data_IF_329746658141
#
_entry.id   IF_329746658141
#
_cell.length_a   1.000
_cell.length_b   1.000
_cell.length_c   1.000
_cell.angle_alpha   90.00
_cell.angle_beta   90.00
_cell.angle_gamma   90.00
#
_symmetry.space_group_name_H-M   'P 1'
#
loop_
_entity.id
_entity.type
_entity.pdbx_description
1 polymer ?
#
# COMPACT_ATOMS: atom_id res chain seq x y z
N UNK A 1 13.54 -1.10 5.30
CA UNK A 1 12.20 -0.66 4.41
C UNK A 1 12.54 -1.31 2.51
N UNK A 2 11.89 -1.70 2.05
CA UNK A 2 11.99 -1.68 0.14
C UNK A 2 11.07 -1.40 -0.53
N UNK A 3 11.16 -0.07 -1.51
CA UNK A 3 9.49 -0.24 -2.33
C UNK A 3 10.01 0.05 -3.80
N UNK A 4 9.93 -1.01 -4.47
CA UNK A 4 10.59 -0.69 -6.27
C UNK A 4 11.94 -1.07 -5.86
N UNK A 5 12.69 0.02 -6.78
CA UNK A 5 14.22 0.32 -6.90
C UNK A 5 14.94 0.80 -5.54
N UNK A 6 14.29 1.38 -4.17
CA UNK A 6 14.38 2.16 -3.38
C UNK A 6 14.47 0.99 -2.40
N UNK A 7 15.42 1.02 -1.68
CA UNK A 7 15.89 1.02 -0.15
C UNK A 7 16.15 1.86 0.76
N UNK A 8 15.02 1.88 1.98
CA UNK A 8 15.83 3.22 2.77
C UNK A 8 16.19 1.87 4.48
N UNK A 9 17.07 2.73 4.33
CA UNK A 9 18.21 2.55 5.96
C UNK A 9 17.94 3.63 7.16
N UNK A 10 18.00 3.24 7.86
CA UNK A 10 17.42 3.90 8.79
C UNK A 10 18.69 3.75 10.33
N UNK A 11 19.58 5.18 10.50
CA UNK A 11 20.25 5.47 11.50
C UNK A 11 19.98 6.42 12.15
N UNK A 12 20.92 5.56 14.18
CA UNK A 12 20.46 6.46 15.03
C UNK A 12 21.82 6.36 15.42
N UNK A 13 21.74 6.74 17.07
CA UNK A 13 23.02 6.81 18.23
C UNK A 13 23.19 5.75 18.71
N UNK A 14 22.07 4.24 18.54
CA UNK A 14 22.24 3.14 18.57
C UNK A 14 23.22 2.17 17.88
N UNK A 15 23.82 3.31 16.85
CA UNK A 15 24.52 2.08 15.52
C UNK A 15 25.58 2.54 15.88
N UNK A 16 26.54 1.40 16.02
CA UNK A 16 28.30 1.16 15.99
C UNK A 16 28.93 1.23 14.34
N UNK A 17 30.39 1.50 14.70
CA UNK A 17 30.81 1.79 13.73
C UNK A 17 31.40 0.74 13.24
N UNK A 18 31.26 -0.57 13.35
CA UNK A 18 31.16 -1.86 13.24
C UNK A 18 30.15 -2.10 12.71
N UNK A 19 29.02 -1.46 12.84
CA UNK A 19 27.51 -1.96 11.93
C UNK A 19 27.36 -1.86 10.58
N UNK A 20 28.27 -0.21 10.67
CA UNK A 20 28.50 0.48 9.10
C UNK A 20 29.17 -0.33 8.29
N UNK A 21 30.38 -0.70 8.97
CA UNK A 21 31.47 -1.91 8.17
C UNK A 21 30.82 -2.88 7.82
N UNK A 22 30.19 -3.47 8.82
CA UNK A 22 29.62 -4.83 7.88
C UNK A 22 28.19 -4.53 7.05
N UNK A 23 27.56 -3.08 6.97
CA UNK A 23 26.77 -3.06 6.22
C UNK A 23 27.16 -2.71 4.58
N UNK A 24 28.48 -1.71 4.30
CA UNK A 24 29.14 -1.82 3.34
C UNK A 24 29.75 -2.64 2.96
N UNK A 25 30.34 -3.41 3.29
CA UNK A 25 30.82 -4.79 3.13
C UNK A 25 29.80 -5.92 2.27
N UNK A 26 28.69 -6.13 2.71
CA UNK A 26 27.27 -5.87 2.45
C UNK A 26 26.99 -6.08 0.86
N UNK A 27 26.90 -4.89 0.92
CA UNK A 27 26.94 -4.03 -0.21
C UNK A 27 27.58 -4.15 -1.08
N UNK A 28 28.97 -4.48 -0.83
CA UNK A 28 30.08 -4.02 -2.09
C UNK A 28 29.59 -6.03 -2.30
N UNK A 29 29.72 -6.77 -1.76
CA UNK A 29 29.38 -8.57 -2.09
C UNK A 29 27.74 -8.51 -2.65
N UNK A 30 27.07 -7.90 -2.38
CA UNK A 30 26.21 -7.68 -3.09
C UNK A 30 26.17 -7.32 -4.70
N UNK A 31 26.89 -6.16 -4.86
CA UNK A 31 26.96 -5.75 -5.94
C UNK A 31 28.50 -6.42 -6.95
N UNK A 32 29.19 -7.31 -6.77
CA UNK A 32 29.85 -8.26 -6.79
C UNK A 32 29.12 -9.39 -7.55
N UNK A 33 28.52 -9.62 -6.45
CA UNK A 33 27.54 -11.19 -6.67
C UNK A 33 26.64 -10.92 -8.31
N UNK A 34 26.29 -9.56 -7.90
CA UNK A 34 25.53 -9.09 -9.14
C UNK A 34 26.63 -8.69 -10.68
N UNK A 35 27.09 -8.56 -10.40
CA UNK A 35 28.12 -8.08 -11.64
C UNK A 35 28.81 -9.66 -12.50
N UNK A 36 29.00 -10.73 -11.90
CA UNK A 36 28.80 -11.63 -11.99
C UNK A 36 27.97 -12.70 -12.85
N UNK A 37 26.60 -12.08 -12.69
CA UNK A 37 25.01 -13.07 -12.78
C UNK A 37 24.46 -11.71 -13.81
N UNK A 38 25.26 -11.23 -14.99
CA UNK A 38 24.58 -11.04 -16.28
C UNK A 38 24.25 -11.25 -17.22
N UNK A 39 24.23 -12.83 -17.03
CA UNK A 39 24.05 -13.82 -18.31
C UNK A 39 23.05 -14.39 -18.54
N UNK A 40 21.99 -14.39 -17.03
CA UNK A 40 20.65 -15.21 -17.63
C UNK A 40 19.77 -14.19 -16.58
N UNK A 41 18.56 -14.06 -16.94
CA UNK A 41 17.60 -13.06 -15.93
C UNK A 41 17.24 -12.51 -16.49
N UNK A 42 17.38 -11.42 -17.88
CA UNK A 42 16.93 -10.13 -18.19
C UNK A 42 15.54 -10.23 -18.13
N UNK A 43 14.84 -10.78 -17.33
CA UNK A 43 13.64 -10.80 -16.84
C UNK A 43 13.09 -10.68 -15.86
N UNK A 44 13.44 -9.37 -14.87
CA UNK A 44 12.85 -8.93 -13.58
C UNK A 44 12.56 -7.66 -13.66
N UNK A 45 11.34 -8.14 -13.56
CA UNK A 45 10.04 -6.70 -12.97
C UNK A 45 10.40 -5.23 -14.07
N UNK A 46 9.55 -5.31 -15.37
CA UNK A 46 8.86 -4.26 -15.77
C UNK A 46 8.08 -3.56 -14.30
N UNK A 47 8.17 -3.00 -13.39
CA UNK A 47 7.46 -2.41 -12.71
C UNK A 47 7.78 -1.15 -13.22
N UNK A 48 6.59 -0.57 -14.19
CA UNK A 48 6.53 0.46 -14.58
C UNK A 48 6.38 1.37 -12.92
N UNK A 49 7.12 2.46 -13.17
CA UNK A 49 6.87 3.71 -13.03
C UNK A 49 4.97 3.82 -12.71
N UNK A 50 4.00 3.46 -12.78
CA UNK A 50 2.67 3.60 -12.71
C UNK A 50 2.29 4.90 -11.99
N UNK A 51 2.56 6.03 -12.25
CA UNK A 51 2.42 7.24 -11.67
C UNK A 51 1.88 6.98 -10.13
N UNK A 52 2.73 7.86 -9.42
CA UNK A 52 1.77 7.73 -8.02
C UNK A 52 0.53 8.42 -8.42
N UNK A 53 -0.93 8.08 -7.96
CA UNK A 53 -1.86 8.24 -7.92
C UNK A 53 -1.80 9.54 -7.86
N UNK A 54 -2.14 10.47 -8.62
CA UNK A 54 -2.42 12.41 -7.95
C UNK A 54 -3.68 12.27 -7.11
N UNK A 55 -2.47 13.02 -5.87
CA UNK A 55 -3.37 13.45 -4.84
C UNK A 55 -4.50 14.45 -4.98
N UNK A 56 -5.74 13.63 -5.58
CA UNK A 56 -7.21 14.50 -5.82
C UNK A 56 -6.79 15.41 -4.65
N UNK A 57 -7.44 16.77 -4.39
CA UNK A 57 -7.29 17.54 -3.29
C UNK A 57 -8.72 17.45 -2.80
N UNK A 58 -10.05 16.94 -3.37
CA UNK A 58 -11.41 16.84 -3.00
C UNK A 58 -12.07 15.32 -2.43
N UNK A 59 -11.30 14.53 -1.98
CA UNK A 59 -12.14 12.98 -1.95
C UNK A 59 -12.80 12.84 -0.69
N UNK A 60 -12.33 14.01 0.15
CA UNK A 60 -13.49 13.73 1.10
C UNK A 60 -14.65 14.24 1.29
N UNK A 61 -15.64 12.96 1.60
CA UNK A 61 -17.18 13.01 1.53
C UNK A 61 -17.92 13.26 2.72
N UNK A 62 -17.10 13.24 4.44
CA UNK A 62 -17.33 13.29 5.52
C UNK A 62 -16.34 13.17 5.87
N UNK A 63 -16.04 13.59 7.37
CA UNK A 63 -15.36 13.97 8.22
C UNK A 63 -14.74 12.45 8.80
N UNK A 64 -13.64 11.96 9.17
CA UNK A 64 -13.22 10.74 9.57
C UNK A 64 -14.18 10.18 11.00
N UNK A 65 -14.64 11.27 11.39
CA UNK A 65 -15.31 11.42 12.86
C UNK A 65 -16.82 10.60 12.71
N UNK A 66 -17.19 11.45 11.55
CA UNK A 66 -18.15 10.85 11.15
C UNK A 66 -18.76 9.63 10.50
N UNK A 67 -17.93 9.09 9.45
CA UNK A 67 -17.72 8.02 8.82
C UNK A 67 -17.80 7.08 10.41
N UNK A 68 -16.66 7.52 11.25
CA UNK A 68 -16.53 6.25 12.47
C UNK A 68 -17.55 5.96 13.44
N UNK A 69 -18.48 7.19 13.47
CA UNK A 69 -19.76 7.14 14.35
C UNK A 69 -20.89 6.24 13.19
N UNK A 70 -21.10 6.74 11.96
CA UNK A 70 -21.77 5.85 10.96
C UNK A 70 -21.72 4.07 11.07
N UNK A 71 -20.43 4.23 10.69
CA UNK A 71 -19.87 2.50 10.44
C UNK A 71 -19.87 2.06 12.27
N UNK A 72 -19.89 3.01 13.28
CA UNK A 72 -20.29 2.15 14.85
C UNK A 72 -21.84 2.04 15.06
N UNK A 73 -22.90 2.80 14.41
CA UNK A 73 -24.05 2.32 14.10
C UNK A 73 -24.26 1.92 13.12
N UNK A 74 -24.18 1.12 12.65
CA UNK A 74 -24.61 -0.44 11.89
C UNK A 74 -24.94 0.58 10.47
N UNK A 75 -24.46 1.59 10.09
CA UNK A 75 -24.42 2.02 8.66
C UNK A 75 -23.54 1.34 7.61
N UNK A 76 -22.41 1.06 8.25
CA UNK A 76 -21.78 0.21 7.13
C UNK A 76 -22.05 -1.07 6.27
N UNK A 77 -21.89 -0.94 5.31
CA UNK A 77 -22.41 -2.50 4.35
C UNK A 77 -21.21 -2.62 3.66
N UNK A 78 -21.48 -4.07 3.10
CA UNK A 78 -20.41 -4.84 2.54
C UNK A 78 -20.59 -5.20 1.33
N UNK A 79 -20.02 -4.61 0.17
CA UNK A 79 -20.39 -4.78 -1.27
C UNK A 79 -19.03 -5.93 -1.72
N UNK A 80 -19.17 -5.53 -3.18
CA UNK A 80 -17.91 -6.02 -4.43
C UNK A 80 -17.55 -4.66 -4.13
N UNK A 81 -15.82 -4.77 -4.43
CA UNK A 81 -15.21 -3.46 -4.62
C UNK A 81 -15.34 -2.96 -6.18
N UNK A 82 -16.12 -3.87 -7.27
CA UNK A 82 -16.30 -3.56 -8.50
C UNK A 82 -17.55 -2.97 -8.60
N UNK A 83 -18.76 -2.51 -7.09
CA UNK A 83 -19.60 -1.44 -7.47
C UNK A 83 -19.77 -0.73 -6.48
N UNK A 84 -18.26 -0.53 -5.66
CA UNK A 84 -18.07 0.59 -5.06
C UNK A 84 -17.63 1.95 -5.39
N UNK A 85 -17.83 2.58 -6.54
CA UNK A 85 -17.19 3.36 -7.10
C UNK A 85 -18.22 4.36 -6.74
N UNK A 86 -18.10 5.63 -6.13
CA UNK A 86 -18.93 6.48 -5.93
C UNK A 86 -19.33 6.59 -4.62
N UNK A 87 -19.17 5.40 -4.06
CA UNK A 87 -19.71 5.36 -2.47
C UNK A 87 -18.73 6.15 -1.41
N UNK A 88 -19.06 5.87 -0.22
CA UNK A 88 -18.29 6.74 0.88
C UNK A 88 -17.75 5.37 1.41
N UNK A 89 -16.52 5.01 1.61
CA UNK A 89 -15.33 4.03 2.26
C UNK A 89 -15.82 4.29 3.82
N UNK A 90 -16.09 2.98 4.59
CA UNK A 90 -16.20 2.91 5.89
C UNK A 90 -14.95 1.80 6.25
N UNK A 91 -14.15 2.01 5.98
CA UNK A 91 -12.58 1.20 5.87
C UNK A 91 -11.20 1.82 5.53
N UNK A 92 -10.76 1.40 6.39
CA UNK A 92 -8.96 1.85 5.78
C UNK A 92 -8.51 0.91 4.95
N UNK A 93 -7.96 1.12 3.62
CA UNK A 93 -7.40 0.21 2.51
C UNK A 93 -5.73 0.53 2.43
N UNK A 94 -4.86 -0.16 3.16
CA UNK A 94 -3.80 -0.37 3.16
C UNK A 94 -3.25 -0.91 2.10
N UNK A 95 -2.19 -0.32 1.07
CA UNK A 95 -1.21 -1.49 -0.09
C UNK A 95 0.04 -1.14 0.38
N UNK A 96 1.25 -2.04 0.42
CA UNK A 96 2.42 -2.47 0.67
C UNK A 96 2.40 -3.12 -0.63
N UNK A 97 3.86 -2.89 -1.78
CA UNK A 97 4.19 -1.05 -1.17
C UNK A 97 3.29 -0.49 -1.64
N UNK A 98 3.46 1.18 -1.48
CA UNK A 98 4.06 1.82 -0.74
C UNK A 98 4.32 1.52 0.77
N UNK A 99 3.14 1.57 1.04
CA UNK A 99 2.83 1.42 2.97
C UNK A 99 2.11 2.58 3.28
N UNK A 100 1.33 3.08 2.49
CA UNK A 100 0.47 4.22 2.96
C UNK A 100 -1.04 3.71 2.94
N UNK A 101 -2.53 4.90 3.42
CA UNK A 101 -3.50 4.37 3.07
C UNK A 101 -3.64 4.52 1.26
N UNK A 102 -4.56 3.74 0.82
CA UNK A 102 -5.23 4.04 -0.76
C UNK A 102 -6.77 4.57 -0.45
N UNK A 103 -7.02 4.12 0.61
CA UNK A 103 -8.73 4.33 1.16
C UNK A 103 -8.68 5.04 2.71
N UNK A 104 -9.03 5.88 2.66
CA UNK A 104 -9.37 6.45 4.81
C UNK A 104 -10.67 6.50 4.69
N UNK A 105 -11.67 5.86 5.48
CA UNK A 105 -12.98 6.36 6.20
C UNK A 105 -13.19 7.54 6.22
N UNK A 106 -14.59 7.98 5.34
CA UNK A 106 -15.14 9.26 5.15
C UNK A 106 -14.81 9.63 3.23
N UNK A 107 -13.35 9.25 2.44
CA UNK A 107 -13.72 9.30 1.74
C UNK A 107 -14.12 8.54 0.58
N UNK A 108 -14.67 9.23 -0.81
CA UNK A 108 -15.72 8.85 -1.95
C UNK A 108 -14.50 8.05 -2.86
N UNK A 109 -14.83 6.83 -2.91
CA UNK A 109 -14.30 5.56 -3.80
C UNK A 109 -14.08 5.66 -5.05
N UNK A 110 -13.15 6.33 -5.70
CA UNK A 110 -12.74 6.49 -7.66
C UNK A 110 -12.69 5.58 -8.17
N UNK A 111 -13.13 5.28 -9.58
CA UNK A 111 -12.64 3.94 -10.02
C UNK A 111 -11.22 3.93 -10.55
N UNK A 112 -10.09 4.62 -10.27
CA UNK A 112 -8.69 5.02 -10.18
C UNK A 112 -8.37 3.99 -8.52
N UNK A 113 -8.75 4.32 -7.46
CA UNK A 113 -8.37 3.73 -6.49
C UNK A 113 -9.07 1.72 -6.72
N UNK A 114 -10.14 1.89 -7.21
CA UNK A 114 -10.81 0.26 -7.54
C UNK A 114 -9.55 -0.23 -8.75
N UNK A 115 -9.02 0.40 -9.66
CA UNK A 115 -8.22 -0.14 -10.66
C UNK A 115 -7.02 -0.22 -10.00
N UNK A 116 -5.71 0.77 -8.37
CA UNK A 116 -5.11 0.88 -8.37
C UNK A 116 -5.21 -0.91 -7.25
N UNK A 117 -5.88 -0.97 -6.54
CA UNK A 117 -6.60 -1.50 -5.43
C UNK A 117 -6.59 -3.07 -6.32
N UNK A 118 -7.26 -2.95 -7.47
CA UNK A 118 -7.34 -4.77 -8.68
C UNK A 118 -5.51 -4.78 -8.80
N UNK A 119 -5.38 -3.60 -9.40
CA UNK A 119 -3.54 -3.87 -9.83
C UNK A 119 -2.68 -4.87 -8.97
N UNK A 120 -2.48 -4.01 -7.94
CA UNK A 120 -1.78 -4.54 -6.35
C UNK A 120 -2.77 -6.01 -6.10
N UNK A 121 -3.89 -6.13 -5.94
CA UNK A 121 -4.30 -7.77 -6.13
C UNK A 121 -3.76 -8.71 -6.74
N UNK A 122 -3.48 -8.75 -8.17
CA UNK A 122 -2.72 -9.38 -9.26
C UNK A 122 -1.34 -9.17 -9.35
N UNK A 123 -0.50 -8.31 -8.94
CA UNK A 123 0.79 -8.25 -8.66
C UNK A 123 1.82 -9.09 -7.58
N UNK A 124 0.76 -9.55 -6.65
CA UNK A 124 0.93 -10.21 -5.08
C UNK A 124 1.31 -9.22 -4.11
N UNK A 125 0.65 -8.08 -4.47
CA UNK A 125 1.08 -6.99 -3.61
C UNK A 125 0.33 -7.15 -2.20
N UNK A 126 0.55 -6.75 -1.22
CA UNK A 126 -0.13 -6.96 0.00
C UNK A 126 -0.92 -5.85 0.36
N UNK A 127 -2.46 -6.28 0.29
CA UNK A 127 -3.60 -4.81 0.82
C UNK A 127 -3.85 -5.42 1.85
N UNK A 128 -3.64 -4.68 3.02
CA UNK A 128 -4.33 -4.69 4.09
C UNK A 128 -5.46 -4.27 4.68
N UNK A 129 -6.98 -4.83 4.97
CA UNK A 129 -8.18 -3.82 4.88
C UNK A 129 -8.13 -3.80 6.83
N UNK A 130 -8.68 -2.42 7.50
CA UNK A 130 -9.39 -2.35 8.69
C UNK A 130 -10.42 -1.60 8.78
N UNK A 131 -11.37 -2.13 9.16
CA UNK A 131 -13.12 -1.24 9.50
C UNK A 131 -13.02 -1.01 10.98
N UNK A 132 -13.46 -0.52 11.52
CA UNK A 132 -13.41 -0.13 13.54
C UNK A 132 -14.05 -1.49 13.92
N UNK A 133 -12.74 -1.79 14.34
CA UNK A 133 -12.92 -3.42 15.38
C UNK A 133 -12.76 -4.76 15.12
N UNK A 134 -12.00 -4.62 13.59
CA UNK A 134 -12.34 -5.77 12.89
C UNK A 134 -10.70 -5.44 11.73
N UNK A 135 -9.75 -6.29 11.67
CA UNK A 135 -9.04 -6.44 10.46
C UNK A 135 -9.87 -7.48 9.44
N UNK A 136 -9.91 -7.17 8.24
CA UNK A 136 -10.31 -7.85 6.98
C UNK A 136 -9.53 -8.34 6.54
N UNK A 137 -9.99 -9.17 5.88
CA UNK A 137 -9.26 -10.57 5.06
C UNK A 137 -9.58 -9.87 3.69
N UNK A 138 -8.81 -10.29 2.49
CA UNK A 138 -8.66 -9.90 1.19
C UNK A 138 -9.75 -10.47 0.37
N UNK A 139 -10.67 -10.07 0.72
CA UNK A 139 -12.03 -11.08 0.13
C UNK A 139 -12.72 -10.81 -1.28
N UNK A 140 -12.12 -9.34 -1.62
CA UNK A 140 -12.80 -8.64 -2.82
C UNK A 140 -13.59 -7.78 -2.64
N UNK A 141 -14.28 -7.50 -1.44
CA UNK A 141 -15.28 -7.16 -0.94
C UNK A 141 -14.57 -5.79 -0.31
N UNK A 142 -15.36 -4.30 0.17
CA UNK A 142 -15.15 -3.39 0.56
C UNK A 142 -16.16 -2.96 1.35
N UNK A 143 -15.96 -2.11 2.44
CA UNK A 143 -16.85 -2.15 3.87
C UNK A 143 -17.36 -0.47 3.21
N UNK A 144 -18.26 0.58 2.74
CA UNK A 144 -18.84 1.58 2.78
C UNK A 144 -20.28 2.14 3.22
N UNK A 145 -20.47 3.51 3.39
CA UNK A 145 -21.43 4.25 3.60
C UNK A 145 -22.62 3.98 3.30
#
# INVERSE_FOLDING_TARGET
MSCGRNVLLMTSCGDSEEGFERLSHALEHLNACLGEQKSQDAETASCREEGMPALSEDRQAVTLEEAAQRALHGKARKIPLEQAEGEISAEYVMAYPPGIPLLIPGERISAEDIRTIRNLQREKGHIRRSAPGQILDNTGEVYVL
#
